data_IF_813066047251
#
_entry.id   IF_813066047251
#
_cell.length_a   1.000
_cell.length_b   1.000
_cell.length_c   1.000
_cell.angle_alpha   90.00
_cell.angle_beta   90.00
_cell.angle_gamma   90.00
#
_symmetry.space_group_name_H-M   'P 1'
#
loop_
_entity.id
_entity.type
_entity.pdbx_description
1 polymer ?
#
# COMPACT_ATOMS: atom_id res chain seq x y z
N UNK A 1 72.06 12.50 -31.87
CA UNK A 1 70.60 13.09 -32.00
C UNK A 1 70.40 13.91 -31.04
N UNK A 2 69.59 15.04 -31.67
CA UNK A 2 69.93 16.31 -30.73
C UNK A 2 68.79 15.71 -29.73
N UNK A 3 69.02 16.41 -28.76
CA UNK A 3 68.61 16.36 -27.32
C UNK A 3 66.88 16.46 -27.59
N UNK A 4 66.79 17.55 -28.64
CA UNK A 4 65.03 17.90 -28.35
C UNK A 4 64.07 16.62 -29.18
N UNK A 5 64.70 15.74 -29.95
CA UNK A 5 64.54 14.47 -30.88
C UNK A 5 64.04 13.03 -29.25
N UNK A 6 64.81 13.31 -28.54
CA UNK A 6 64.58 12.30 -27.59
C UNK A 6 63.73 12.90 -27.52
N UNK A 7 63.09 14.36 -26.24
CA UNK A 7 61.98 15.05 -25.86
C UNK A 7 60.96 14.51 -27.32
N UNK A 8 60.68 14.64 -28.26
CA UNK A 8 60.12 14.21 -28.86
C UNK A 8 59.32 12.48 -28.71
N UNK A 9 60.48 11.96 -29.24
CA UNK A 9 60.05 10.75 -28.74
C UNK A 9 59.46 9.86 -27.99
N UNK A 10 60.02 10.72 -26.09
CA UNK A 10 59.67 10.17 -25.07
C UNK A 10 58.14 11.24 -24.74
N UNK A 11 57.24 12.37 -25.29
CA UNK A 11 56.48 12.77 -25.45
C UNK A 11 55.59 11.79 -26.51
N UNK A 12 55.54 11.38 -27.69
CA UNK A 12 55.19 10.95 -27.92
C UNK A 12 54.81 9.37 -27.52
N UNK A 13 55.96 8.20 -26.74
CA UNK A 13 55.51 6.87 -26.07
C UNK A 13 54.61 7.56 -24.75
N UNK A 14 54.93 8.74 -24.41
CA UNK A 14 54.02 8.90 -22.69
C UNK A 14 52.66 9.30 -23.44
N UNK A 15 52.22 9.89 -24.94
CA UNK A 15 51.22 10.05 -25.19
C UNK A 15 50.20 8.73 -25.44
N UNK A 16 51.21 7.58 -26.20
CA UNK A 16 50.55 6.53 -26.61
C UNK A 16 50.74 5.88 -25.48
N UNK A 17 51.20 5.38 -24.49
CA UNK A 17 50.73 5.12 -22.79
C UNK A 17 49.60 5.76 -21.97
N UNK A 18 49.57 7.31 -22.60
CA UNK A 18 48.35 7.25 -21.83
C UNK A 18 46.81 7.18 -22.57
N UNK A 19 46.71 6.60 -23.97
CA UNK A 19 45.87 6.82 -24.89
C UNK A 19 45.77 4.91 -24.25
N UNK A 20 46.68 3.67 -24.69
CA UNK A 20 46.78 2.96 -24.11
C UNK A 20 45.85 2.42 -22.90
N UNK A 21 46.35 3.56 -22.05
CA UNK A 21 46.30 3.50 -20.47
C UNK A 21 44.46 3.94 -20.19
N UNK A 22 44.08 5.23 -20.86
CA UNK A 22 42.74 5.32 -21.25
C UNK A 22 41.94 4.68 -21.61
N UNK A 23 42.08 3.64 -22.84
CA UNK A 23 41.75 2.65 -23.33
C UNK A 23 41.51 1.23 -22.48
N UNK A 24 42.22 1.14 -21.97
CA UNK A 24 42.45 0.13 -20.52
C UNK A 24 41.66 -0.02 -19.90
N UNK A 25 41.37 1.39 -19.23
CA UNK A 25 40.59 1.93 -18.05
C UNK A 25 39.10 1.41 -18.45
N UNK A 26 38.86 2.39 -19.98
CA UNK A 26 37.77 2.34 -19.92
C UNK A 26 37.23 0.78 -20.45
N UNK A 27 37.77 0.14 -21.18
CA UNK A 27 37.32 -1.39 -21.10
C UNK A 27 37.16 -2.33 -19.95
N UNK A 28 38.34 -2.03 -19.36
CA UNK A 28 37.80 -2.87 -17.72
C UNK A 28 36.74 -2.27 -16.83
N UNK A 29 36.31 -0.70 -17.26
CA UNK A 29 35.02 -0.27 -16.78
C UNK A 29 34.25 -0.86 -17.00
N UNK A 30 33.84 -0.80 -18.59
CA UNK A 30 33.06 -1.66 -19.63
C UNK A 30 33.02 -2.93 -19.23
N UNK A 31 33.84 -3.65 -19.13
CA UNK A 31 33.79 -5.40 -18.69
C UNK A 31 33.05 -5.62 -17.25
N UNK A 32 33.35 -4.68 -16.16
CA UNK A 32 32.52 -4.36 -15.01
C UNK A 32 31.21 -4.19 -15.06
N UNK A 33 30.59 -3.26 -16.04
CA UNK A 33 29.71 -2.66 -16.06
C UNK A 33 28.61 -3.58 -16.40
N UNK A 34 29.22 -4.38 -17.59
CA UNK A 34 28.23 -5.63 -18.23
C UNK A 34 28.11 -7.19 -16.95
N UNK A 35 29.11 -7.53 -16.93
CA UNK A 35 28.89 -8.40 -15.38
C UNK A 35 27.95 -8.87 -15.07
N UNK A 36 27.19 -7.87 -14.56
CA UNK A 36 26.12 -7.62 -13.29
C UNK A 36 24.80 -7.44 -14.11
N UNK A 37 24.75 -7.40 -15.76
CA UNK A 37 23.26 -7.12 -16.21
C UNK A 37 22.74 -7.84 -16.45
N UNK A 38 21.65 -8.27 -15.89
CA UNK A 38 20.49 -9.43 -16.50
C UNK A 38 20.40 -9.32 -17.60
N UNK A 39 20.02 -10.59 -18.08
CA UNK A 39 19.52 -10.49 -19.90
C UNK A 39 18.13 -10.49 -19.63
N UNK A 40 18.15 -9.12 -20.69
CA UNK A 40 16.89 -9.11 -21.12
C UNK A 40 15.79 -10.21 -21.95
N UNK A 41 15.97 -11.15 -22.07
CA UNK A 41 15.70 -12.46 -22.46
C UNK A 41 14.47 -13.28 -21.58
N UNK A 42 14.96 -12.92 -20.16
CA UNK A 42 14.63 -13.64 -18.96
C UNK A 42 12.93 -12.70 -19.35
N UNK A 43 12.58 -11.64 -19.32
CA UNK A 43 11.80 -10.56 -19.49
C UNK A 43 10.68 -10.98 -20.08
N UNK A 44 11.23 -11.92 -21.41
CA UNK A 44 10.05 -12.52 -22.19
C UNK A 44 8.57 -13.22 -21.71
N UNK A 45 9.08 -13.84 -20.91
CA UNK A 45 8.44 -15.05 -20.01
C UNK A 45 7.90 -14.96 -18.76
N UNK A 46 8.67 -13.42 -18.31
CA UNK A 46 8.31 -12.47 -17.04
C UNK A 46 6.54 -12.27 -16.72
N UNK A 47 6.15 -13.06 -15.51
CA UNK A 47 5.15 -13.16 -15.08
C UNK A 47 5.01 -12.16 -13.53
N UNK A 48 4.10 -11.24 -13.84
CA UNK A 48 4.04 -10.44 -12.67
C UNK A 48 3.47 -10.88 -11.87
N UNK A 49 4.05 -10.77 -10.66
CA UNK A 49 3.88 -11.07 -8.87
C UNK A 49 2.17 -11.25 -8.78
N UNK A 50 1.69 -12.40 -8.59
CA UNK A 50 -0.01 -12.64 -8.30
C UNK A 50 0.08 -12.40 -7.00
N UNK A 51 -0.78 -11.91 -6.27
CA UNK A 51 -1.13 -12.42 -4.59
C UNK A 51 -1.74 -13.72 -4.59
N UNK A 52 -1.27 -14.38 -4.01
CA UNK A 52 -1.55 -16.22 -3.36
C UNK A 52 -3.37 -15.35 -2.77
N UNK A 53 -4.69 -16.19 -3.40
CA UNK A 53 -5.66 -16.16 -2.76
C UNK A 53 -6.01 -17.72 -1.93
N UNK A 54 -6.08 -16.73 -0.29
CA UNK A 54 -6.08 -18.00 0.57
C UNK A 54 -7.88 -17.91 0.77
N UNK A 55 -8.47 -19.39 0.56
CA UNK A 55 -10.06 -19.33 0.42
C UNK A 55 -10.07 -20.51 2.11
N UNK A 56 -11.52 -20.44 2.73
CA UNK A 56 -11.62 -21.48 3.37
C UNK A 56 -12.39 -22.40 3.02
N UNK A 57 -13.00 -23.52 3.91
CA UNK A 57 -13.18 -24.83 3.31
C UNK A 57 -14.06 -25.23 2.47
N UNK A 58 -15.23 -23.91 2.65
CA UNK A 58 -16.57 -23.92 1.63
C UNK A 58 -15.71 -23.07 0.48
N UNK A 59 -14.88 -22.58 0.17
CA UNK A 59 -14.43 -21.50 -1.07
C UNK A 59 -13.98 -19.91 -0.81
N UNK A 60 -14.77 -19.71 0.39
CA UNK A 60 -14.56 -18.03 1.07
C UNK A 60 -13.65 -17.84 1.12
N UNK A 61 -13.27 -16.79 -0.14
CA UNK A 61 -12.06 -15.93 0.30
C UNK A 61 -12.07 -15.31 1.69
N UNK A 62 -10.80 -15.76 2.21
CA UNK A 62 -10.41 -15.20 3.44
C UNK A 62 -9.24 -14.65 3.89
N UNK A 63 -8.50 -14.28 2.99
CA UNK A 63 -6.81 -13.66 2.79
C UNK A 63 -6.29 -13.63 1.60
N UNK A 64 -5.45 -12.78 1.56
CA UNK A 64 -4.60 -12.73 0.41
C UNK A 64 -2.80 -12.66 1.04
N UNK A 65 -2.12 -13.38 0.24
CA UNK A 65 -0.99 -13.27 0.70
C UNK A 65 -0.12 -12.67 -0.22
N UNK A 66 0.45 -11.36 -0.32
CA UNK A 66 1.58 -10.57 -1.49
C UNK A 66 1.98 -9.56 -0.83
N UNK A 67 3.53 -9.32 -0.98
CA UNK A 67 4.23 -8.40 -0.61
C UNK A 67 3.87 -6.98 -1.50
N UNK A 68 2.79 -6.71 -2.46
CA UNK A 68 2.69 -6.13 -3.41
C UNK A 68 0.97 -6.40 -3.63
N UNK A 69 0.24 -5.06 -3.97
CA UNK A 69 -0.95 -5.72 -4.23
C UNK A 69 -1.33 -5.06 -5.97
N UNK A 70 -1.18 -5.85 -6.71
CA UNK A 70 -1.10 -5.91 -8.33
C UNK A 70 -2.42 -6.76 -8.88
N UNK A 71 -2.93 -5.95 -9.61
CA UNK A 71 -4.15 -6.58 -10.79
C UNK A 71 -3.83 -6.68 -11.77
N UNK A 72 -3.29 -7.66 -12.53
CA UNK A 72 -2.73 -7.56 -13.39
C UNK A 72 -3.55 -7.82 -14.24
N UNK A 73 -3.64 -6.50 -15.86
CA UNK A 73 -4.18 -6.32 -16.84
C UNK A 73 -3.70 -6.13 -17.83
N UNK A 74 -3.76 -7.06 -18.86
CA UNK A 74 -3.02 -7.15 -20.73
C UNK A 74 -3.19 -5.88 -21.27
N UNK A 75 -2.64 -5.19 -21.83
CA UNK A 75 -2.72 -4.01 -22.66
C UNK A 75 -3.99 -4.04 -23.60
N UNK A 76 -4.55 -4.79 -24.29
CA UNK A 76 -5.67 -4.73 -24.99
C UNK A 76 -6.91 -4.45 -24.22
N UNK A 77 -6.77 -4.55 -22.99
CA UNK A 77 -7.76 -4.24 -21.81
C UNK A 77 -7.74 -3.19 -21.00
N UNK A 78 -6.27 -2.34 -21.38
CA UNK A 78 -6.15 -0.95 -20.72
C UNK A 78 -6.96 -0.09 -21.48
N UNK A 79 -7.96 0.85 -21.07
CA UNK A 79 -8.78 1.83 -21.51
C UNK A 79 -7.52 3.02 -21.93
N UNK A 80 -8.48 3.36 -23.09
CA UNK A 80 -6.90 4.41 -24.45
C UNK A 80 -7.38 5.57 -23.11
N UNK A 81 -8.05 6.36 -22.75
CA UNK A 81 -7.48 7.46 -21.82
C UNK A 81 -6.42 7.28 -20.55
N UNK A 82 -6.46 5.97 -20.13
CA UNK A 82 -5.29 5.57 -19.19
C UNK A 82 -4.14 5.59 -19.46
N UNK A 83 -3.83 5.33 -20.94
CA UNK A 83 -2.90 5.10 -21.75
C UNK A 83 -2.71 6.24 -22.31
N UNK A 84 -3.14 7.33 -22.93
CA UNK A 84 -3.10 8.33 -22.92
C UNK A 84 -2.35 9.80 -21.59
N UNK A 85 -3.53 9.65 -20.78
CA UNK A 85 -2.79 9.97 -19.76
C UNK A 85 -1.52 9.98 -18.95
N UNK A 86 -1.00 8.96 -18.70
CA UNK A 86 0.49 8.21 -18.94
C UNK A 86 1.29 8.51 -19.49
N UNK A 87 1.01 8.63 -21.03
CA UNK A 87 1.80 9.01 -21.75
C UNK A 87 2.14 10.31 -22.03
N UNK A 88 1.12 11.14 -21.80
CA UNK A 88 1.27 12.77 -21.41
C UNK A 88 1.62 12.95 -19.98
N UNK A 89 1.48 12.48 -19.45
CA UNK A 89 2.45 12.77 -18.24
C UNK A 89 4.00 12.37 -18.06
N UNK A 90 4.43 11.16 -18.53
CA UNK A 90 5.28 10.50 -18.24
C UNK A 90 6.69 10.65 -19.26
N UNK A 91 5.96 10.31 -21.09
CA UNK A 91 6.66 10.00 -22.48
C UNK A 91 5.95 10.58 -23.24
N UNK A 92 5.27 11.57 -23.77
CA UNK A 92 4.47 11.48 -25.20
C UNK A 92 4.71 11.06 -26.31
N UNK A 93 5.82 11.22 -26.52
CA UNK A 93 6.68 10.95 -27.64
C UNK A 93 7.03 9.14 -27.67
N UNK A 94 6.69 7.91 -26.60
CA UNK A 94 6.89 6.69 -26.29
C UNK A 94 7.14 6.05 -27.51
N UNK A 95 5.87 6.04 -28.14
CA UNK A 95 5.95 5.27 -29.36
C UNK A 95 7.12 5.64 -30.91
N UNK A 96 7.81 6.87 -30.76
CA UNK A 96 8.46 7.62 -31.68
C UNK A 96 9.73 7.46 -31.74
N UNK A 97 10.30 7.01 -30.31
CA UNK A 97 11.91 6.86 -30.33
C UNK A 97 12.05 5.48 -29.57
N UNK A 98 13.56 4.81 -29.50
CA UNK A 98 13.64 3.74 -29.25
C UNK A 98 13.71 3.77 -27.64
N UNK A 99 14.13 3.27 -27.01
CA UNK A 99 14.68 2.58 -25.26
C UNK A 99 15.29 4.22 -24.92
N UNK A 100 15.48 5.20 -25.79
CA UNK A 100 15.94 6.25 -25.09
C UNK A 100 15.52 7.31 -26.02
N UNK A 101 14.77 8.53 -25.28
CA UNK A 101 14.79 9.68 -26.37
C UNK A 101 15.73 10.52 -26.15
N UNK A 102 16.53 10.09 -27.29
CA UNK A 102 17.80 11.23 -27.12
C UNK A 102 17.55 12.42 -27.99
N UNK A 103 16.62 12.97 -28.67
CA UNK A 103 16.36 14.02 -29.05
C UNK A 103 15.59 14.45 -28.08
N UNK A 104 14.68 14.47 -27.13
CA UNK A 104 14.17 14.88 -26.44
C UNK A 104 14.74 14.71 -24.81
N UNK A 105 15.91 14.32 -24.91
CA UNK A 105 16.70 14.59 -23.71
C UNK A 105 18.18 15.82 -24.23
N UNK A 106 18.32 15.81 -25.86
CA UNK A 106 18.90 17.45 -26.22
C UNK A 106 18.24 18.02 -26.04
N UNK A 107 16.71 18.61 -26.18
CA UNK A 107 15.71 19.47 -26.04
C UNK A 107 15.63 19.83 -24.55
N UNK A 108 15.57 19.01 -23.82
CA UNK A 108 15.60 19.10 -22.42
C UNK A 108 16.46 19.91 -21.57
N UNK A 109 17.91 19.06 -22.42
CA UNK A 109 19.19 20.06 -22.14
C UNK A 109 18.91 21.12 -22.52
N UNK A 110 18.81 21.86 -23.59
CA UNK A 110 18.92 23.32 -24.08
C UNK A 110 17.67 23.63 -23.02
N UNK A 111 16.52 23.83 -23.27
CA UNK A 111 15.25 23.84 -22.51
C UNK A 111 16.06 24.05 -20.97
N UNK A 112 16.58 23.68 -20.22
CA UNK A 112 17.00 23.39 -18.75
C UNK A 112 18.28 23.96 -18.66
N UNK A 113 19.33 24.67 -19.39
CA UNK A 113 20.41 25.63 -19.55
C UNK A 113 19.83 27.02 -19.30
N UNK A 114 18.57 27.51 -20.38
CA UNK A 114 17.83 28.48 -20.24
C UNK A 114 16.72 28.77 -19.08
N UNK A 115 15.92 27.50 -18.40
CA UNK A 115 15.10 27.26 -17.25
C UNK A 115 16.29 27.83 -16.00
N UNK A 116 17.61 27.51 -15.76
CA UNK A 116 18.67 27.44 -14.70
C UNK A 116 18.88 28.71 -14.94
N UNK A 117 18.87 29.38 -15.85
CA UNK A 117 19.27 31.24 -16.76
C UNK A 117 17.87 31.95 -15.85
N UNK A 118 16.61 31.81 -15.83
CA UNK A 118 15.37 32.58 -15.24
C UNK A 118 14.88 31.98 -14.49
N UNK A 119 15.45 31.04 -13.43
CA UNK A 119 15.10 30.40 -12.22
C UNK A 119 13.89 29.36 -12.44
N UNK A 120 13.52 28.83 -13.46
CA UNK A 120 12.62 28.18 -13.66
C UNK A 120 12.83 26.28 -13.57
N UNK A 121 12.32 25.46 -13.04
CA UNK A 121 12.90 24.34 -12.38
C UNK A 121 12.87 23.37 -13.71
N UNK A 122 13.86 22.37 -13.66
CA UNK A 122 14.56 21.88 -14.58
C UNK A 122 13.73 20.44 -14.83
N UNK A 123 13.38 20.44 -16.27
CA UNK A 123 12.96 18.75 -16.66
C UNK A 123 14.16 17.62 -16.63
N UNK A 124 13.39 16.70 -15.98
CA UNK A 124 13.90 15.18 -15.68
C UNK A 124 13.13 14.57 -16.37
N UNK A 125 13.48 13.92 -18.02
CA UNK A 125 12.75 12.77 -17.97
C UNK A 125 13.66 11.68 -18.36
N UNK A 126 13.04 10.81 -17.54
CA UNK A 126 13.18 8.96 -17.90
C UNK A 126 12.58 8.66 -19.09
N UNK A 127 12.87 8.19 -19.65
CA UNK A 127 11.31 6.99 -20.64
C UNK A 127 10.90 5.98 -19.58
N UNK A 128 9.76 5.77 -20.22
CA UNK A 128 8.74 4.99 -19.74
C UNK A 128 10.00 3.24 -19.68
N UNK A 129 10.44 3.23 -20.72
CA UNK A 129 11.08 1.88 -21.09
C UNK A 129 12.58 2.26 -20.13
N UNK A 130 13.50 3.22 -19.70
CA UNK A 130 14.23 3.27 -18.83
C UNK A 130 13.80 3.30 -17.04
N UNK A 131 11.71 3.49 -16.83
CA UNK A 131 11.52 3.22 -15.70
C UNK A 131 10.80 1.45 -15.68
N UNK A 132 11.26 1.04 -16.71
CA UNK A 132 10.56 -0.45 -16.43
C UNK A 132 12.22 -1.34 -15.91
N UNK A 133 12.86 -0.38 -16.87
CA UNK A 133 14.42 -1.51 -16.42
C UNK A 133 15.33 -0.70 -15.19
N UNK A 134 14.65 0.01 -14.65
CA UNK A 134 15.06 0.29 -13.26
C UNK A 134 13.87 -0.30 -12.25
N UNK A 135 13.30 -0.50 -12.53
CA UNK A 135 11.77 -0.80 -11.37
C UNK A 135 11.85 -2.65 -11.53
N UNK A 136 11.94 -2.73 -12.34
CA UNK A 136 11.75 -4.47 -13.06
C UNK A 136 13.15 -5.65 -13.04
N UNK A 137 14.30 -5.25 -13.29
CA UNK A 137 15.28 -4.97 -13.66
C UNK A 137 16.70 -5.06 -12.93
N UNK A 138 16.41 -3.38 -12.03
CA UNK A 138 17.94 -2.95 -11.33
C UNK A 138 17.89 -3.04 -9.38
N UNK A 139 18.65 -3.46 -9.02
CA UNK A 139 18.73 -3.33 -7.56
C UNK A 139 18.54 -1.68 -6.96
N UNK A 140 19.55 -1.48 -5.96
CA UNK A 140 19.75 -0.13 -5.23
C UNK A 140 21.37 -0.12 -4.97
N UNK A 141 21.83 0.58 -6.24
CA UNK A 141 23.21 1.22 -6.74
C UNK A 141 23.35 2.09 -6.79
N UNK A 142 24.65 2.95 -7.01
CA UNK A 142 25.06 4.31 -7.44
C UNK A 142 24.34 4.75 -8.69
N UNK A 143 23.97 6.16 -8.08
CA UNK A 143 22.76 6.71 -9.00
C UNK A 143 23.46 7.07 -10.45
N UNK A 144 24.76 7.02 -10.82
CA UNK A 144 25.27 7.47 -12.10
C UNK A 144 25.45 6.29 -12.83
N UNK A 145 26.54 5.43 -12.09
CA UNK A 145 26.22 3.59 -13.05
C UNK A 145 24.96 3.01 -13.38
N UNK A 146 24.14 3.41 -12.47
CA UNK A 146 22.74 2.98 -12.18
C UNK A 146 21.89 3.57 -13.78
N UNK A 147 22.15 4.71 -14.20
CA UNK A 147 21.22 5.74 -14.79
C UNK A 147 22.26 4.86 -16.57
N UNK A 148 23.36 4.67 -16.84
CA UNK A 148 23.86 3.65 -17.46
C UNK A 148 23.10 2.39 -17.79
N UNK A 149 23.18 1.73 -16.78
CA UNK A 149 22.79 0.47 -16.36
C UNK A 149 21.01 0.69 -17.63
N UNK A 150 19.99 1.53 -16.69
CA UNK A 150 18.66 1.60 -17.07
C UNK A 150 19.01 1.66 -18.53
N UNK A 151 19.97 2.67 -19.29
CA UNK A 151 19.93 2.94 -20.72
C UNK A 151 20.41 1.74 -21.34
N UNK A 152 20.93 1.01 -20.93
CA UNK A 152 21.52 -0.30 -21.85
C UNK A 152 20.36 -1.09 -21.91
N UNK A 153 20.00 -1.45 -20.53
CA UNK A 153 18.81 -2.64 -20.44
C UNK A 153 17.58 -1.93 -21.22
N UNK A 154 17.16 -0.47 -20.94
CA UNK A 154 16.49 -0.27 -21.90
C UNK A 154 15.96 -0.02 -23.39
N UNK A 155 17.52 -0.19 -23.99
CA UNK A 155 17.73 -0.55 -25.59
C UNK A 155 17.62 -1.99 -25.63
N UNK A 156 17.81 -3.18 -24.82
CA UNK A 156 17.57 -4.54 -24.84
C UNK A 156 16.16 -4.90 -25.27
N UNK A 157 15.45 -4.21 -24.14
CA UNK A 157 13.88 -4.36 -23.21
C UNK A 157 12.88 -3.81 -25.06
N UNK A 158 13.31 -2.78 -25.35
CA UNK A 158 12.85 -2.73 -27.00
C UNK A 158 13.51 -2.98 -28.12
N UNK A 159 14.45 -4.23 -27.75
CA UNK A 159 15.26 -5.15 -29.12
C UNK A 159 14.10 -6.17 -28.68
N UNK A 160 13.83 -7.03 -27.45
CA UNK A 160 12.85 -8.08 -27.55
C UNK A 160 11.27 -7.95 -27.50
N UNK A 161 11.00 -6.80 -27.03
CA UNK A 161 10.04 -6.37 -26.49
C UNK A 161 9.30 -5.33 -27.71
N UNK A 162 7.81 -5.52 -27.71
CA UNK A 162 6.90 -4.49 -28.44
C UNK A 162 6.89 -3.21 -27.77
N UNK A 163 6.66 -1.71 -28.12
CA UNK A 163 6.27 -0.52 -27.52
C UNK A 163 5.18 -1.05 -26.40
N UNK A 164 4.09 -1.90 -27.08
CA UNK A 164 2.42 -2.01 -26.53
C UNK A 164 2.94 -3.22 -24.81
N UNK A 165 4.06 -4.48 -25.26
CA UNK A 165 4.55 -4.65 -24.16
C UNK A 165 5.18 -4.39 -22.68
N UNK A 166 6.06 -3.40 -23.27
CA UNK A 166 6.49 -2.29 -22.97
C UNK A 166 5.93 -1.47 -21.95
N UNK A 167 5.07 -1.04 -22.41
CA UNK A 167 4.00 -0.58 -21.69
C UNK A 167 3.00 -0.79 -20.62
N UNK A 168 2.53 -2.24 -20.97
CA UNK A 168 2.02 -3.25 -20.24
C UNK A 168 3.08 -3.82 -18.71
N UNK A 169 3.92 -3.75 -19.30
CA UNK A 169 4.66 -3.55 -18.12
C UNK A 169 5.09 -2.91 -16.99
N UNK A 170 5.28 -1.38 -17.52
CA UNK A 170 5.09 -0.11 -17.12
C UNK A 170 3.82 -0.49 -15.84
N UNK A 171 2.78 0.14 -16.94
CA UNK A 171 1.38 0.02 -16.37
C UNK A 171 0.76 -0.58 -15.39
N UNK A 172 1.12 -1.69 -15.16
CA UNK A 172 1.19 -2.86 -14.59
C UNK A 172 2.23 -3.16 -13.24
N UNK A 173 3.27 -2.34 -13.27
CA UNK A 173 4.37 -2.80 -12.03
C UNK A 173 4.14 -1.35 -11.47
N UNK A 174 4.29 -0.40 -12.15
CA UNK A 174 4.47 1.00 -11.57
C UNK A 174 3.73 0.89 -10.21
N UNK A 175 4.19 1.62 -9.08
CA UNK A 175 3.97 2.03 -7.90
C UNK A 175 3.01 3.32 -7.73
N UNK A 176 1.52 3.14 -7.48
CA UNK A 176 0.89 4.28 -7.37
C UNK A 176 0.73 4.63 -5.79
N UNK A 177 1.10 4.17 -5.02
CA UNK A 177 0.52 4.56 -3.94
C UNK A 177 -0.09 3.70 -2.88
N UNK A 178 -0.58 3.77 -1.43
CA UNK A 178 -1.80 2.98 -1.47
C UNK A 178 -1.77 1.31 -1.68
N UNK A 179 -0.19 0.80 -1.40
CA UNK A 179 0.18 -0.19 -1.73
C UNK A 179 -0.35 -0.75 -2.99
N UNK A 180 -0.69 -0.23 -3.95
CA UNK A 180 -1.20 -0.58 -5.31
C UNK A 180 0.23 -0.30 -6.13
N UNK A 181 0.43 -1.52 -7.06
CA UNK A 181 1.57 -1.87 -8.44
C UNK A 181 0.57 -2.17 -9.37
N UNK A 182 0.84 -1.44 -10.18
CA UNK A 182 -0.22 -1.41 -11.31
C UNK A 182 -1.46 -0.57 -11.27
N UNK A 183 -2.31 0.10 -12.74
CA UNK A 183 -2.99 1.19 -12.78
C UNK A 183 -4.43 0.13 -12.17
N UNK A 184 -4.72 -0.87 -12.52
CA UNK A 184 -5.65 -1.53 -12.16
C UNK A 184 -5.87 -1.11 -10.25
N UNK A 185 -4.80 -1.95 -9.67
CA UNK A 185 -5.19 -1.98 -8.51
C UNK A 185 -5.37 -0.69 -7.89
N UNK A 186 -4.85 0.66 -8.32
CA UNK A 186 -4.52 1.41 -7.66
C UNK A 186 -6.36 2.36 -8.36
N UNK A 187 -6.75 2.27 -9.36
CA UNK A 187 -8.16 2.01 -9.43
C UNK A 187 -9.54 1.72 -8.76
N UNK A 188 -9.00 0.64 -8.70
CA UNK A 188 -9.37 -0.10 -6.80
C UNK A 188 -9.87 0.59 -6.40
N UNK A 189 -8.26 0.98 -5.46
CA UNK A 189 -8.32 1.09 -4.53
C UNK A 189 -8.38 2.87 -3.82
N UNK A 190 -8.37 3.40 -4.96
CA UNK A 190 -8.53 5.23 -4.55
C UNK A 190 -9.96 5.67 -5.35
N UNK A 191 -10.51 4.45 -6.19
CA UNK A 191 -11.98 5.12 -6.63
C UNK A 191 -13.08 3.99 -6.76
N UNK A 192 -12.57 2.34 -6.15
CA UNK A 192 -13.31 1.60 -5.97
C UNK A 192 -14.04 0.84 -7.67
N UNK A 193 -12.93 1.59 -8.46
CA UNK A 193 -14.06 1.15 -10.27
C UNK A 193 -12.89 0.34 -10.54
N UNK A 194 -13.29 -0.13 -11.88
CA UNK A 194 -13.06 -0.90 -12.95
C UNK A 194 -11.99 0.21 -13.58
N UNK A 195 -11.07 -0.17 -14.35
CA UNK A 195 -10.33 1.17 -15.20
C UNK A 195 -10.96 1.82 -16.62
N UNK A 196 -11.89 1.00 -17.43
CA UNK A 196 -12.99 1.03 -18.25
C UNK A 196 -14.10 2.21 -17.68
N UNK A 197 -14.15 2.39 -16.51
CA UNK A 197 -15.40 3.59 -15.82
C UNK A 197 -14.40 4.70 -15.17
N UNK A 198 -12.88 4.49 -15.45
CA UNK A 198 -12.21 6.14 -15.26
C UNK A 198 -12.63 6.86 -16.07
N UNK A 199 -13.02 8.27 -15.41
CA UNK A 199 -13.46 9.51 -15.88
C UNK A 199 -11.51 10.01 -16.15
N UNK A 200 -11.43 10.58 -17.64
CA UNK A 200 -10.33 11.66 -17.71
C UNK A 200 -9.64 12.05 -16.61
N UNK A 201 -10.49 12.74 -15.55
CA UNK A 201 -9.98 13.63 -14.08
C UNK A 201 -9.26 12.47 -13.36
N UNK A 202 -9.63 11.36 -13.44
CA UNK A 202 -9.28 10.09 -12.33
C UNK A 202 -7.65 9.82 -13.12
N UNK A 203 -8.05 9.10 -14.17
CA UNK A 203 -6.72 8.81 -14.93
C UNK A 203 -5.45 9.63 -14.97
N UNK A 204 -5.78 10.84 -15.03
CA UNK A 204 -4.90 11.85 -14.81
C UNK A 204 -4.05 11.75 -13.37
N UNK A 205 -5.15 11.04 -12.36
CA UNK A 205 -5.06 11.62 -11.39
C UNK A 205 -3.90 10.09 -10.88
N UNK A 206 -4.24 9.23 -11.53
CA UNK A 206 -3.15 7.83 -11.22
C UNK A 206 -2.36 8.02 -12.31
N UNK A 207 -1.75 8.85 -13.36
CA UNK A 207 -1.02 9.02 -14.29
C UNK A 207 -0.01 10.66 -13.24
N UNK A 208 -0.39 11.04 -12.21
CA UNK A 208 -0.24 12.18 -11.24
C UNK A 208 0.98 11.33 -10.30
N UNK A 209 1.24 10.04 -10.00
CA UNK A 209 0.92 9.69 -9.03
C UNK A 209 2.93 8.96 -8.97
N UNK A 210 2.98 8.66 -10.08
CA UNK A 210 4.64 7.87 -10.40
C UNK A 210 6.35 8.76 -9.73
N UNK A 211 6.00 9.99 -9.68
CA UNK A 211 6.38 11.25 -9.77
C UNK A 211 6.90 10.72 -8.31
N UNK A 212 6.01 10.62 -7.55
CA UNK A 212 5.49 10.57 -5.75
C UNK A 212 4.53 10.12 -5.31
N UNK A 213 4.15 9.36 -4.91
CA UNK A 213 2.96 8.91 -4.47
C UNK A 213 2.63 9.63 -3.58
N UNK A 214 3.19 9.47 -2.16
CA UNK A 214 3.33 10.03 -1.25
C UNK A 214 2.99 11.54 -1.46
N UNK A 215 3.86 12.30 -2.16
CA UNK A 215 3.96 13.61 -2.37
C UNK A 215 1.92 14.42 -3.06
N UNK A 216 1.31 13.16 -3.57
CA UNK A 216 0.27 13.47 -4.13
C UNK A 216 -1.19 12.73 -3.34
N UNK A 217 -0.27 12.49 -1.87
CA UNK A 217 -1.59 11.86 -1.81
C UNK A 217 -3.12 12.66 -1.46
N UNK A 218 -3.81 12.25 -1.71
CA UNK A 218 -5.48 12.44 -1.72
C UNK A 218 -6.02 13.22 -0.53
N UNK A 219 -5.56 12.78 0.29
CA UNK A 219 -5.86 13.04 2.19
C UNK A 219 -5.20 14.16 3.13
N UNK A 220 -4.11 13.47 2.56
CA UNK A 220 -2.58 14.36 3.38
C UNK A 220 -2.52 15.79 2.62
N UNK A 221 -2.61 16.20 1.15
CA UNK A 221 -2.07 16.62 0.31
C UNK A 221 -2.51 16.81 -0.46
N UNK A 222 -4.31 17.25 -0.04
CA UNK A 222 -5.44 17.20 -1.09
C UNK A 222 -4.82 18.36 -2.50
N UNK A 223 -4.61 19.71 -1.92
CA UNK A 223 -4.13 20.82 -3.04
C UNK A 223 -2.88 20.46 -4.26
N UNK A 224 -2.16 19.64 -3.54
CA UNK A 224 -0.81 18.95 -4.29
C UNK A 224 -1.37 18.42 -5.32
N UNK A 225 -2.14 17.28 -5.00
CA UNK A 225 -3.09 16.00 -5.06
C UNK A 225 -3.52 16.69 -6.80
N UNK A 226 -4.67 17.72 -6.24
CA UNK A 226 -5.56 18.29 -7.43
C UNK A 226 -4.52 19.01 -8.33
N UNK A 227 -3.33 19.98 -7.68
CA UNK A 227 -2.42 20.53 -9.10
C UNK A 227 -1.84 19.44 -9.74
N UNK A 228 -1.47 18.83 -8.82
CA UNK A 228 -0.57 17.25 -10.28
C UNK A 228 -1.28 16.95 -11.22
N UNK A 229 -2.61 16.47 -11.06
CA UNK A 229 -3.81 15.81 -11.57
C UNK A 229 -4.41 16.80 -12.83
N UNK A 230 -4.17 18.08 -12.50
CA UNK A 230 -4.71 19.43 -13.23
C UNK A 230 -4.06 19.50 -14.26
N UNK A 231 -2.46 19.87 -14.24
CA UNK A 231 -0.62 19.26 -14.93
C UNK A 231 -1.40 18.51 -15.91
N UNK A 232 -1.29 17.05 -15.70
CA UNK A 232 -1.34 15.97 -16.51
C UNK A 232 -2.78 16.12 -17.02
N UNK A 233 -4.21 16.60 -16.86
CA UNK A 233 -5.21 17.24 -18.18
C UNK A 233 -4.84 18.01 -18.99
N UNK A 234 -3.95 19.20 -18.38
CA UNK A 234 -3.12 20.00 -19.36
C UNK A 234 -2.48 19.21 -20.17
N UNK A 235 -1.35 18.68 -20.35
CA UNK A 235 -0.54 17.88 -20.90
C UNK A 235 -1.70 16.86 -22.06
N UNK A 236 -2.97 16.29 -21.12
CA UNK A 236 -3.20 15.71 -22.17
C UNK A 236 -3.91 16.26 -23.16
N UNK A 237 -4.26 17.73 -22.71
CA UNK A 237 -4.93 18.62 -23.71
C UNK A 237 -3.47 19.12 -24.80
N UNK A 238 -2.26 19.51 -24.68
CA UNK A 238 -1.42 19.83 -25.37
C UNK A 238 -1.20 18.88 -26.61
N UNK A 239 -1.19 17.25 -26.08
CA UNK A 239 -1.22 16.59 -26.60
C UNK A 239 -2.58 15.99 -27.22
N UNK A 240 -3.39 16.58 -27.03
CA UNK A 240 -4.72 16.48 -28.71
C UNK A 240 -5.59 15.38 -27.98
N UNK A 241 -5.32 15.00 -26.81
CA UNK A 241 -6.12 13.63 -26.20
C UNK A 241 -7.34 13.96 -25.85
N UNK A 242 -7.60 15.49 -25.21
CA UNK A 242 -8.79 16.42 -24.82
C UNK A 242 -8.99 17.83 -25.28
N UNK A 243 -10.04 18.34 -25.76
CA UNK A 243 -10.45 19.11 -25.71
C UNK A 243 -9.89 19.95 -24.90
N UNK A 244 -9.99 21.82 -25.55
CA UNK A 244 -9.78 22.75 -24.20
C UNK A 244 -10.98 22.62 -23.35
N UNK A 245 -12.27 22.69 -23.87
CA UNK A 245 -13.46 22.23 -22.89
C UNK A 245 -13.20 21.05 -22.25
N UNK A 246 -13.35 20.17 -21.97
CA UNK A 246 -12.75 18.92 -21.64
C UNK A 246 -11.88 19.00 -20.39
N UNK A 247 -10.63 19.74 -20.83
CA UNK A 247 -10.03 20.05 -20.15
C UNK A 247 -10.41 20.80 -18.64
N UNK A 248 -11.10 21.87 -19.49
CA UNK A 248 -11.97 22.99 -18.79
C UNK A 248 -12.97 22.25 -17.33
N UNK A 249 -13.25 21.29 -17.76
CA UNK A 249 -14.62 20.60 -17.41
C UNK A 249 -13.93 19.92 -15.91
N UNK A 250 -12.87 19.01 -16.67
CA UNK A 250 -11.94 18.02 -15.84
C UNK A 250 -10.89 18.71 -14.38
N UNK A 251 -10.61 19.70 -14.71
CA UNK A 251 -10.07 20.63 -13.75
C UNK A 251 -11.19 21.15 -13.01
N UNK A 252 -11.97 21.45 -13.29
CA UNK A 252 -12.85 22.07 -12.47
C UNK A 252 -13.75 20.91 -11.64
N UNK A 253 -13.71 19.68 -11.83
CA UNK A 253 -14.01 18.66 -11.43
C UNK A 253 -13.12 18.49 -9.61
N UNK A 254 -13.92 18.14 -8.67
CA UNK A 254 -13.53 17.65 -7.46
C UNK A 254 -12.70 16.32 -7.47
N UNK A 255 -11.49 16.18 -7.03
CA UNK A 255 -10.93 15.29 -6.73
C UNK A 255 -11.09 14.58 -5.58
N UNK A 256 -12.28 13.25 -5.58
CA UNK A 256 -12.97 12.70 -4.66
C UNK A 256 -12.23 10.96 -4.96
N UNK A 257 -11.85 10.79 -3.97
CA UNK A 257 -11.25 9.59 -3.82
C UNK A 257 -11.99 8.68 -2.25
N UNK A 258 -12.14 7.20 -2.54
CA UNK A 258 -12.35 6.35 -1.33
C UNK A 258 -11.41 6.00 -0.34
N UNK A 259 -12.09 5.72 1.00
CA UNK A 259 -10.90 4.66 1.80
C UNK A 259 -10.61 3.57 1.50
N UNK A 260 -9.12 3.41 1.57
CA UNK A 260 -8.68 2.46 0.81
C UNK A 260 -9.75 0.78 1.50
N UNK A 261 -10.49 0.34 0.03
CA UNK A 261 -11.36 -0.92 0.41
C UNK A 261 -10.52 -2.16 1.40
N UNK A 262 -11.33 -2.53 1.65
CA UNK A 262 -11.82 -3.74 2.88
C UNK A 262 -11.35 -5.14 1.72
N UNK A 263 -10.59 -5.61 1.49
CA UNK A 263 -10.65 -6.32 0.61
C UNK A 263 -11.19 -7.92 0.92
N UNK A 264 -11.24 -8.70 2.43
CA UNK A 264 -11.92 -9.74 2.24
C UNK A 264 -12.94 -8.91 3.16
N UNK A 265 -14.54 -9.84 2.39
CA UNK A 265 -15.62 -9.30 3.71
C UNK A 265 -15.62 -9.85 4.63
N UNK A 266 -14.82 -11.22 4.80
CA UNK A 266 -14.58 -12.00 5.71
C UNK A 266 -13.42 -11.50 6.36
N UNK A 267 -13.41 -11.02 8.13
CA UNK A 267 -12.14 -10.34 8.94
C UNK A 267 -12.17 -10.98 9.84
N UNK A 268 -12.60 -12.55 10.15
CA UNK A 268 -12.64 -13.48 11.34
C UNK A 268 -11.87 -14.00 11.86
N UNK A 269 -10.94 -14.63 10.66
CA UNK A 269 -9.61 -15.17 10.58
C UNK A 269 -8.28 -14.88 10.62
N UNK A 270 -8.29 -13.74 11.08
CA UNK A 270 -6.63 -12.99 10.76
C UNK A 270 -5.77 -14.01 11.13
N UNK A 271 -5.71 -14.08 12.41
CA UNK A 271 -5.05 -15.69 13.42
C UNK A 271 -4.87 -17.04 12.51
N UNK A 272 -6.04 -17.42 11.86
CA UNK A 272 -5.89 -18.41 11.18
C UNK A 272 -5.16 -18.19 9.72
N UNK A 273 -5.94 -17.56 9.54
CA UNK A 273 -5.00 -16.86 7.91
C UNK A 273 -3.34 -16.79 8.10
N UNK A 274 -2.51 -16.00 9.22
CA UNK A 274 -1.68 -15.45 9.66
C UNK A 274 -1.01 -16.90 9.52
N UNK A 275 -1.35 -18.25 10.52
CA UNK A 275 -0.83 -19.56 10.52
C UNK A 275 -0.69 -20.38 9.58
N UNK A 276 -1.49 -20.19 8.29
CA UNK A 276 -1.86 -20.90 7.70
C UNK A 276 -0.60 -20.28 6.55
N UNK A 277 -0.26 -18.50 6.44
CA UNK A 277 0.77 -18.33 5.87
C UNK A 277 2.09 -18.51 6.28
N UNK A 278 2.34 -18.69 7.60
CA UNK A 278 3.81 -19.60 8.34
C UNK A 278 3.72 -20.59 7.60
N UNK A 279 2.55 -21.47 7.96
CA UNK A 279 2.70 -22.93 7.57
C UNK A 279 3.21 -23.32 5.49
N UNK A 280 2.28 -22.26 4.91
CA UNK A 280 3.10 -22.28 3.47
C UNK A 280 4.41 -21.80 3.21
N UNK A 281 4.86 -20.68 3.94
CA UNK A 281 6.11 -20.06 4.07
C UNK A 281 7.34 -20.98 4.14
N UNK A 282 7.05 -21.97 5.15
CA UNK A 282 7.82 -22.82 5.99
C UNK A 282 8.35 -24.33 4.75
N UNK A 283 6.80 -24.58 4.11
CA UNK A 283 6.95 -25.33 3.24
C UNK A 283 6.79 -25.03 1.88
N UNK A 284 6.44 -23.94 1.15
CA UNK A 284 7.27 -23.77 -0.61
C UNK A 284 7.78 -22.25 -0.35
N UNK A 285 8.36 -21.69 0.58
CA UNK A 285 9.14 -20.14 0.74
C UNK A 285 8.28 -19.46 0.56
N UNK A 286 8.87 -18.08 0.93
CA UNK A 286 8.19 -16.80 1.10
C UNK A 286 7.76 -16.20 -0.18
N UNK A 287 8.90 -16.08 -1.38
CA UNK A 287 8.68 -15.77 -2.91
C UNK A 287 7.38 -16.75 -3.46
N UNK A 288 7.09 -17.53 -3.02
CA UNK A 288 6.44 -18.41 -3.68
C UNK A 288 4.68 -18.22 -3.29
N UNK A 289 4.90 -18.23 -2.07
CA UNK A 289 3.84 -17.68 -1.27
C UNK A 289 3.19 -16.32 -1.46
N UNK A 290 4.04 -15.06 -1.59
CA UNK A 290 3.45 -13.86 -1.80
C UNK A 290 3.51 -13.34 -3.30
N UNK A 291 4.36 -14.35 -4.56
CA UNK A 291 4.25 -13.98 -5.92
C UNK A 291 3.72 -14.73 -6.99
N UNK A 292 3.47 -16.31 -6.39
CA UNK A 292 3.43 -17.46 -6.93
C UNK A 292 1.63 -17.70 -7.56
N UNK A 293 0.85 -16.28 -7.13
CA UNK A 293 -0.48 -16.78 -7.48
C UNK A 293 -1.22 -17.46 -7.06
N UNK A 294 -0.84 -18.38 -5.84
CA UNK A 294 -1.87 -19.87 -5.76
C UNK A 294 -3.00 -19.56 -5.13
N UNK A 295 -3.84 -20.14 -5.78
CA UNK A 295 -5.13 -20.69 -4.82
C UNK A 295 -4.94 -21.62 -3.52
N UNK A 296 -4.88 -21.72 -2.31
CA UNK A 296 -4.44 -21.84 -0.90
C UNK A 296 -5.99 -22.40 -0.68
N UNK A 297 -6.28 -23.45 -0.70
CA UNK A 297 -7.55 -23.69 0.38
C UNK A 297 -7.14 -24.31 1.38
N UNK A 298 -8.13 -23.57 2.49
CA UNK A 298 -7.68 -23.98 4.21
C UNK A 298 -9.11 -25.07 4.81
N UNK A 299 -8.76 -25.47 6.02
CA UNK A 299 -9.73 -26.14 6.39
C UNK A 299 -10.53 -25.14 7.01
N UNK A 300 -10.60 -23.81 7.24
CA UNK A 300 -11.18 -23.31 7.83
C UNK A 300 -12.36 -23.19 7.92
N UNK A 301 -13.54 -23.48 8.36
CA UNK A 301 -15.35 -23.24 8.34
C UNK A 301 -15.63 -21.96 9.02
N UNK A 302 -15.88 -21.16 7.95
CA UNK A 302 -15.94 -19.29 8.23
C UNK A 302 -17.26 -19.44 9.49
N UNK A 303 -18.24 -20.66 9.77
CA UNK A 303 -19.26 -20.66 10.86
C UNK A 303 -18.80 -20.81 11.83
N UNK A 304 -18.11 -21.69 11.85
CA UNK A 304 -17.30 -22.05 13.89
C UNK A 304 -16.30 -21.29 13.72
N UNK A 305 -15.61 -20.45 12.75
CA UNK A 305 -14.51 -19.63 13.31
C UNK A 305 -14.96 -18.19 13.65
N UNK A 306 -16.04 -17.65 12.79
CA UNK A 306 -17.12 -16.75 13.45
C UNK A 306 -17.30 -16.67 15.19
N UNK A 307 -18.37 -18.10 15.03
CA UNK A 307 -18.49 -18.36 16.66
C UNK A 307 -17.27 -18.36 17.70
N UNK A 308 -16.14 -19.16 17.40
CA UNK A 308 -15.25 -19.18 18.36
C UNK A 308 -14.82 -17.72 18.50
N UNK A 309 -14.84 -17.21 17.55
CA UNK A 309 -13.95 -15.64 18.21
C UNK A 309 -15.25 -14.97 18.69
N UNK A 310 -16.39 -15.15 18.14
CA UNK A 310 -17.51 -14.42 19.47
C UNK A 310 -17.65 -14.78 20.71
N UNK A 311 -17.13 -16.38 21.03
CA UNK A 311 -17.03 -16.70 22.15
C UNK A 311 -16.05 -17.14 22.84
N UNK A 312 -14.95 -16.70 22.38
CA UNK A 312 -13.72 -16.25 22.89
C UNK A 312 -13.79 -15.30 23.44
N UNK A 313 -14.35 -14.09 22.79
CA UNK A 313 -13.99 -12.52 23.13
C UNK A 313 -15.43 -12.23 24.23
N UNK A 314 -16.36 -12.81 24.07
CA UNK A 314 -17.58 -13.22 24.76
C UNK A 314 -16.82 -13.30 26.48
N UNK A 315 -16.13 -14.54 26.46
CA UNK A 315 -15.72 -15.34 27.56
C UNK A 315 -14.68 -14.46 28.52
N UNK A 316 -13.81 -13.86 27.48
CA UNK A 316 -12.89 -12.84 28.09
C UNK A 316 -13.55 -11.26 28.64
N UNK A 317 -14.16 -10.84 28.01
CA UNK A 317 -15.61 -9.41 28.18
C UNK A 317 -16.19 -9.99 29.61
N UNK A 318 -16.58 -11.35 29.44
CA UNK A 318 -17.68 -11.48 31.02
C UNK A 318 -16.25 -11.75 32.15
N UNK A 319 -15.16 -12.41 31.58
CA UNK A 319 -14.62 -12.54 32.79
C UNK A 319 -13.74 -11.23 33.43
N UNK A 320 -13.66 -10.54 32.97
CA UNK A 320 -12.43 -8.91 32.85
C UNK A 320 -14.05 -8.38 33.68
N UNK A 321 -15.03 -7.94 32.99
CA UNK A 321 -15.84 -7.57 34.14
C UNK A 321 -15.97 -8.23 35.07
N UNK A 322 -16.35 -9.12 35.74
CA UNK A 322 -16.12 -9.89 37.15
C UNK A 322 -14.96 -9.30 37.72
N UNK A 323 -14.11 -8.88 37.18
CA UNK A 323 -12.60 -8.25 37.74
C UNK A 323 -12.62 -6.51 38.20
N UNK A 324 -13.75 -6.02 37.78
CA UNK A 324 -14.06 -5.07 38.00
C UNK A 324 -13.27 -3.54 37.07
N UNK A 325 -14.39 -2.56 36.94
CA UNK A 325 -13.78 -1.30 35.76
C UNK A 325 -12.42 -1.04 36.46
N UNK A 326 -11.95 -0.34 35.29
CA UNK A 326 -9.96 0.01 35.92
C UNK A 326 -9.99 1.53 35.26
N UNK A 327 -10.77 2.13 34.91
CA UNK A 327 -11.34 3.65 34.52
C UNK A 327 -11.40 3.84 33.23
N UNK A 328 -11.70 5.26 33.22
CA UNK A 328 -11.26 5.58 31.80
C UNK A 328 -10.08 5.70 30.72
N UNK A 329 -10.34 5.34 29.32
CA UNK A 329 -9.21 5.25 29.01
C UNK A 329 -8.03 6.70 28.59
N UNK A 330 -9.16 7.63 28.68
CA UNK A 330 -8.64 9.01 28.60
C UNK A 330 -9.94 9.94 29.29
N UNK A 331 -9.05 11.52 28.87
CA UNK A 331 -10.06 12.53 29.33
C UNK A 331 -10.22 14.07 28.58
N UNK A 332 -11.08 14.15 28.54
CA UNK A 332 -11.69 15.45 27.76
C UNK A 332 -12.42 16.64 28.45
N UNK A 333 -12.15 17.78 28.48
CA UNK A 333 -12.54 19.40 28.37
C UNK A 333 -13.91 19.23 27.83
N UNK A 334 -14.35 18.91 26.57
CA UNK A 334 -14.99 18.81 25.78
C UNK A 334 -14.87 20.59 24.82
N UNK A 335 -13.88 21.06 24.80
CA UNK A 335 -13.24 21.63 23.67
C UNK A 335 -13.47 21.22 22.57
N UNK A 336 -13.62 22.23 21.64
CA UNK A 336 -13.80 22.46 19.79
C UNK A 336 -12.72 21.16 19.46
N UNK A 337 -13.41 20.40 18.84
CA UNK A 337 -12.68 18.87 18.18
C UNK A 337 -12.00 17.57 19.06
N UNK A 338 -12.90 17.64 20.08
CA UNK A 338 -12.61 16.89 21.38
C UNK A 338 -12.95 15.50 20.95
N UNK A 339 -14.08 14.96 19.82
CA UNK A 339 -14.03 13.91 18.78
C UNK A 339 -13.02 12.82 18.57
N UNK A 340 -12.30 14.31 17.86
CA UNK A 340 -10.79 13.73 17.46
C UNK A 340 -9.66 12.98 18.48
N UNK A 341 -9.63 13.59 20.40
CA UNK A 341 -9.02 12.78 20.74
C UNK A 341 -9.91 11.57 21.49
N UNK A 342 -11.43 11.37 21.45
CA UNK A 342 -11.83 10.26 21.61
C UNK A 342 -12.11 9.32 20.42
N UNK A 343 -11.60 9.49 19.51
CA UNK A 343 -11.11 8.55 18.47
C UNK A 343 -9.98 8.22 18.32
N UNK A 344 -8.90 8.94 18.79
CA UNK A 344 -7.64 7.93 19.32
C UNK A 344 -7.83 7.00 20.64
N UNK A 345 -8.76 6.40 20.83
CA UNK A 345 -8.87 5.12 21.94
C UNK A 345 -8.97 4.38 20.39
N UNK A 346 -8.11 3.15 21.41
CA UNK A 346 -7.89 1.87 19.94
C UNK A 346 -9.40 0.79 20.72
N UNK A 347 -9.80 0.55 19.78
CA UNK A 347 -11.32 0.13 19.79
C UNK A 347 -10.95 -1.22 19.03
N UNK A 348 -11.30 -2.45 19.53
CA UNK A 348 -11.62 -3.63 18.80
C UNK A 348 -12.01 -3.75 17.62
N UNK A 349 -12.12 -3.56 16.09
CA UNK A 349 -12.27 -3.72 15.08
C UNK A 349 -13.53 -4.83 15.05
N UNK A 350 -13.19 -5.90 15.06
CA UNK A 350 -14.51 -6.83 15.88
C UNK A 350 -15.30 -6.60 16.53
N UNK A 351 -15.80 -5.35 16.98
CA UNK A 351 -16.58 -4.55 18.05
C UNK A 351 -17.39 -3.93 17.54
N UNK A 352 -17.96 -3.72 15.90
CA UNK A 352 -18.42 -2.61 15.01
C UNK A 352 -19.81 -1.65 16.19
N UNK A 353 -20.28 -2.65 16.72
CA UNK A 353 -21.03 -1.74 17.61
C UNK A 353 -20.39 -1.07 18.89
N UNK A 354 -19.04 -1.27 19.23
CA UNK A 354 -18.57 -0.18 20.28
C UNK A 354 -18.50 1.65 19.54
N UNK A 355 -18.98 2.33 20.56
CA UNK A 355 -18.40 3.52 20.30
C UNK A 355 -17.25 4.40 21.26
N UNK A 356 -16.96 5.39 20.90
CA UNK A 356 -16.26 6.46 21.62
C UNK A 356 -17.13 7.30 22.34
N UNK A 357 -17.19 7.16 23.51
CA UNK A 357 -17.78 8.71 24.22
C UNK A 357 -17.11 9.02 25.32
N UNK A 358 -17.98 10.08 25.65
CA UNK A 358 -16.75 11.06 26.75
C UNK A 358 -18.64 11.44 27.56
N UNK A 359 -18.10 10.64 29.25
CA UNK A 359 -18.80 11.31 30.14
C UNK A 359 -19.49 12.90 30.54
N UNK A 360 -20.60 13.09 30.25
CA UNK A 360 -20.97 14.70 30.24
C UNK A 360 -22.06 15.16 31.86
N UNK A 361 -22.26 14.22 32.17
CA UNK A 361 -22.91 14.44 33.89
C UNK A 361 -22.86 13.16 34.54
N UNK A 362 -22.72 13.30 35.82
CA UNK A 362 -23.02 12.46 36.77
C UNK A 362 -23.61 13.03 38.45
N UNK A 363 -24.48 11.59 37.94
CA UNK A 363 -25.76 12.06 39.44
C UNK A 363 -26.27 10.76 40.09
N UNK A 364 -25.00 10.04 40.88
CA UNK A 364 -25.75 8.61 41.43
C UNK A 364 -25.32 7.64 40.68
N UNK A 365 -25.91 6.63 40.02
CA UNK A 365 -25.83 5.83 38.88
C UNK A 365 -26.67 6.01 37.62
N UNK A 366 -26.92 7.40 37.79
CA UNK A 366 -27.30 8.19 36.79
C UNK A 366 -26.09 8.96 35.78
N UNK A 367 -25.90 8.36 34.62
CA UNK A 367 -24.76 8.88 33.76
C UNK A 367 -24.50 8.69 32.51
N UNK A 368 -25.08 10.50 32.27
CA UNK A 368 -24.91 10.67 30.92
C UNK A 368 -23.81 10.91 30.13
N UNK A 369 -23.68 10.52 28.47
CA UNK A 369 -22.25 10.51 27.86
C UNK A 369 -22.62 10.85 26.68
N UNK A 370 -22.31 11.44 25.69
CA UNK A 370 -22.18 11.84 24.67
C UNK A 370 -21.03 10.63 23.28
N UNK A 371 -21.67 10.99 22.50
CA UNK A 371 -21.26 9.69 21.61
C UNK A 371 -20.13 10.81 20.46
N UNK A 372 -18.83 10.51 20.67
CA UNK A 372 -18.17 10.92 19.77
C UNK A 372 -18.25 10.84 18.22
N UNK A 373 -18.90 10.02 18.03
CA UNK A 373 -19.32 9.71 16.58
C UNK A 373 -20.26 10.39 15.93
N UNK A 374 -21.12 10.79 16.56
CA UNK A 374 -22.17 11.53 15.95
C UNK A 374 -22.98 12.41 17.03
N UNK A 375 -22.32 12.89 17.99
CA UNK A 375 -23.15 13.47 19.24
C UNK A 375 -23.94 13.93 20.11
N UNK A 376 -24.66 12.42 19.42
CA UNK A 376 -25.94 11.72 20.86
C UNK A 376 -25.97 11.76 21.68
N UNK A 377 -26.48 12.42 22.26
CA UNK A 377 -26.13 11.65 23.87
C UNK A 377 -27.40 10.78 24.21
N UNK A 378 -27.29 10.09 25.74
CA UNK A 378 -28.02 9.50 26.27
C UNK A 378 -27.09 8.77 27.87
N UNK A 379 -27.74 7.60 27.98
CA UNK A 379 -27.91 7.06 29.66
C UNK A 379 -26.78 5.61 29.60
N UNK A 380 -26.04 5.65 30.51
CA UNK A 380 -25.34 4.20 30.40
C UNK A 380 -26.35 3.41 31.54
N UNK A 381 -26.23 2.25 31.11
CA UNK A 381 -27.27 1.51 32.28
C UNK A 381 -26.82 1.55 33.16
N UNK A 382 -27.82 1.39 34.34
CA UNK A 382 -27.96 1.44 35.59
C UNK A 382 -27.05 0.70 36.53
N UNK A 383 -26.91 -0.78 35.67
CA UNK A 383 -25.82 -1.80 36.00
C UNK A 383 -24.30 -1.33 35.46
N UNK A 384 -24.09 -0.96 34.57
CA UNK A 384 -23.08 -0.73 34.27
C UNK A 384 -22.11 0.58 35.08
N UNK A 385 -23.12 1.75 35.57
CA UNK A 385 -22.75 2.79 35.84
C UNK A 385 -22.30 2.05 37.61
N UNK A 386 -23.18 1.39 38.14
CA UNK A 386 -22.98 1.21 39.53
C UNK A 386 -21.67 0.40 38.88
N UNK A 387 -21.62 -0.77 38.30
CA UNK A 387 -19.99 -1.58 38.29
C UNK A 387 -19.11 -0.81 37.60
N UNK A 388 -19.16 0.35 37.35
CA UNK A 388 -18.05 1.35 37.33
C UNK A 388 -17.54 1.88 38.76
N UNK A 389 -18.87 2.55 39.57
CA UNK A 389 -18.99 3.36 40.79
C UNK A 389 -18.36 2.20 41.63
N UNK A 390 -18.18 0.78 41.88
CA UNK A 390 -17.85 0.36 42.83
C UNK A 390 -16.46 0.20 42.88
N UNK A 391 -15.37 0.38 41.71
CA UNK A 391 -13.98 0.41 41.93
C UNK A 391 -13.52 1.88 41.63
N UNK A 392 -13.93 2.37 40.23
CA UNK A 392 -13.66 3.51 40.33
C UNK A 392 -14.44 4.42 39.44
N UNK A 393 -15.43 4.96 40.28
CA UNK A 393 -16.08 6.17 40.06
C UNK A 393 -15.92 7.31 38.22
N UNK A 394 -16.81 7.31 37.73
CA UNK A 394 -16.55 7.96 36.84
C UNK A 394 -17.24 9.22 36.90
N UNK A 395 -16.38 10.00 36.01
CA UNK A 395 -16.44 11.62 36.30
C UNK A 395 -16.61 12.35 35.26
N UNK A 396 -16.85 13.81 35.21
CA UNK A 396 -17.23 14.21 33.74
C UNK A 396 -15.88 14.51 33.09
N UNK A 397 -15.87 14.23 31.83
CA UNK A 397 -14.68 14.14 30.80
C UNK A 397 -14.24 13.09 30.88
N UNK A 398 -14.65 11.92 31.30
CA UNK A 398 -13.86 10.82 31.03
C UNK A 398 -14.30 10.26 29.84
N UNK A 399 -13.10 9.62 28.76
CA UNK A 399 -13.13 8.95 27.53
C UNK A 399 -13.65 7.39 28.10
N UNK A 400 -15.00 7.30 27.41
CA UNK A 400 -15.06 5.43 27.49
C UNK A 400 -15.49 4.84 26.18
N UNK A 401 -15.66 3.38 26.31
CA UNK A 401 -16.13 2.77 24.72
C UNK A 401 -17.52 2.20 25.38
N UNK A 402 -18.76 2.60 24.60
CA UNK A 402 -19.57 2.03 25.11
C UNK A 402 -20.75 1.33 23.60
N UNK A 403 -21.33 1.06 23.98
CA UNK A 403 -21.87 -0.03 23.07
C UNK A 403 -23.77 0.15 23.23
N UNK A 404 -24.28 0.74 21.87
CA UNK A 404 -25.47 1.12 22.15
C UNK A 404 -26.33 -0.12 22.92
N UNK A 405 -27.60 0.37 23.21
CA UNK A 405 -28.22 -0.81 23.85
C UNK A 405 -30.00 -0.09 24.66
N UNK A 406 -31.00 -0.64 23.16
CA UNK A 406 -32.47 -0.08 23.89
C UNK A 406 -32.15 1.32 24.57
N UNK A 407 -32.06 1.94 23.28
CA UNK A 407 -32.15 3.44 23.82
C UNK A 407 -31.45 4.00 25.01
N UNK A 408 -30.34 3.42 25.03
CA UNK A 408 -29.25 3.60 26.67
C UNK A 408 -28.26 3.05 25.66
N UNK A 409 -26.83 2.96 26.63
CA UNK A 409 -25.27 2.72 26.11
C UNK A 409 -25.02 1.73 27.49
N UNK A 410 -24.57 0.32 26.98
CA UNK A 410 -23.20 -0.23 27.68
C UNK A 410 -22.24 -0.08 27.57
N UNK A 411 -21.53 0.15 28.85
CA UNK A 411 -20.26 0.30 29.11
C UNK A 411 -19.37 -0.67 28.87
N UNK A 412 -18.05 -0.19 27.69
CA UNK A 412 -17.41 -1.26 27.42
C UNK A 412 -16.19 -1.08 27.69
N UNK A 413 -15.35 -2.73 27.78
CA UNK A 413 -14.11 -2.49 28.66
C UNK A 413 -12.89 -3.21 27.57
N UNK A 414 -11.90 -3.38 27.06
CA UNK A 414 -10.90 -3.83 26.74
C UNK A 414 -10.42 -5.06 28.11
N UNK A 415 -10.79 -5.96 27.74
CA UNK A 415 -9.91 -7.23 28.85
C UNK A 415 -8.66 -7.24 28.90
N UNK A 416 -8.07 -6.71 30.09
CA UNK A 416 -6.40 -7.49 30.25
C UNK A 416 -6.23 -8.83 29.82
N UNK A 417 -7.20 -9.26 30.16
CA UNK A 417 -7.02 -10.86 29.83
C UNK A 417 -6.68 -11.18 28.42
N UNK A 418 -6.24 -12.50 28.50
CA UNK A 418 -5.96 -12.73 26.95
C UNK A 418 -6.63 -14.46 26.69
N UNK A 419 -6.88 -14.87 26.05
CA UNK A 419 -7.32 -16.15 25.32
C UNK A 419 -6.95 -16.66 24.51
N UNK A 420 -7.20 -18.22 24.06
CA UNK A 420 -7.11 -19.17 22.50
C UNK A 420 -8.14 -19.82 22.45
N UNK A 421 -8.37 -19.98 21.23
CA UNK A 421 -9.61 -21.22 20.85
C UNK A 421 -9.19 -21.88 19.87
N UNK A 422 -8.79 -23.29 19.89
CA UNK A 422 -8.91 -24.06 18.61
C UNK A 422 -10.19 -25.10 18.58
N UNK A 423 -10.47 -24.80 17.59
CA UNK A 423 -11.65 -26.22 16.81
C UNK A 423 -11.42 -27.18 16.20
N UNK A 424 -10.77 -28.40 16.58
CA UNK A 424 -10.53 -29.81 15.76
C UNK A 424 -11.37 -30.42 14.94
N UNK A 425 -11.20 -31.15 14.01
CA UNK A 425 -12.11 -32.02 13.66
C UNK A 425 -11.53 -33.40 14.37
N UNK A 426 -12.24 -33.99 15.02
CA UNK A 426 -11.05 -35.51 16.01
C UNK A 426 -10.78 -36.31 14.57
N UNK A 427 -11.75 -37.05 13.89
CA UNK A 427 -11.23 -37.68 12.44
C UNK A 427 -10.26 -37.57 11.61
N UNK A 428 -10.56 -36.67 11.46
CA UNK A 428 -8.81 -35.85 10.72
C UNK A 428 -7.78 -34.99 11.22
N UNK A 429 -8.07 -34.89 12.38
CA UNK A 429 -7.24 -34.14 12.86
C UNK A 429 -7.09 -32.18 12.27
N UNK A 430 -7.85 -31.97 11.48
CA UNK A 430 -8.09 -30.76 10.54
C UNK A 430 -8.84 -29.22 11.58
N UNK A 431 -7.87 -28.47 11.83
CA UNK A 431 -8.13 -27.54 12.19
C UNK A 431 -9.16 -26.87 11.83
N UNK A 432 -10.34 -26.18 12.02
CA UNK A 432 -11.94 -25.54 11.13
C UNK A 432 -12.04 -23.81 12.53
N UNK A 433 -10.98 -24.01 13.01
CA UNK A 433 -11.46 -22.43 13.64
C UNK A 433 -10.09 -22.76 14.65
N UNK A 434 -9.63 -21.23 14.33
CA UNK A 434 -8.46 -20.68 15.42
C UNK A 434 -8.65 -19.51 16.10
N UNK A 435 -8.60 -19.11 16.95
CA UNK A 435 -8.34 -17.89 17.72
C UNK A 435 -7.31 -17.53 18.70
N UNK A 436 -6.30 -16.74 18.12
CA UNK A 436 -4.64 -16.67 18.71
C UNK A 436 -5.60 -15.85 20.15
N UNK A 437 -5.94 -14.66 20.29
CA UNK A 437 -6.21 -13.74 20.99
C UNK A 437 -7.74 -12.94 21.20
N UNK A 438 -7.71 -11.82 21.84
CA UNK A 438 -9.11 -11.18 22.01
C UNK A 438 -9.48 -10.40 20.55
N UNK A 439 -8.46 -10.03 20.00
CA UNK A 439 -8.66 -8.48 18.85
C UNK A 439 -6.88 -9.52 18.13
N UNK A 440 -6.84 -9.35 16.76
CA UNK A 440 -6.11 -9.66 16.46
C UNK A 440 -5.35 -8.06 15.71
N UNK A 441 -6.16 -7.48 15.73
CA UNK A 441 -6.26 -5.33 15.63
C UNK A 441 -5.19 -4.90 16.71
N UNK A 442 -5.06 -5.23 18.36
CA UNK A 442 -4.91 -5.13 18.78
C UNK A 442 -3.43 -5.49 19.35
N UNK A 443 -3.15 -6.96 19.39
CA UNK A 443 -2.06 -7.82 19.43
C UNK A 443 -2.27 -9.44 18.73
N UNK A 444 -1.48 -9.33 17.54
CA UNK A 444 -1.30 -10.11 16.51
C UNK A 444 -0.43 -11.37 16.82
N UNK A 445 0.24 -11.62 18.21
CA UNK A 445 0.49 -12.85 18.95
C UNK A 445 -0.49 -13.72 18.63
N UNK A 446 -0.38 -14.99 18.32
CA UNK A 446 -1.08 -15.82 18.30
C UNK A 446 -0.73 -16.92 19.50
N UNK A 447 -2.03 -16.85 20.69
CA UNK A 447 -1.81 -17.35 21.71
C UNK A 447 -2.30 -19.12 21.40
N UNK A 448 -3.05 -19.33 20.34
CA UNK A 448 -2.86 -20.98 19.81
C UNK A 448 -1.93 -21.64 19.60
N UNK A 449 -0.83 -20.82 18.67
CA UNK A 449 0.22 -21.83 18.52
C UNK A 449 2.08 -21.24 18.75
N UNK A 450 1.73 -20.04 19.38
CA UNK A 450 2.48 -19.73 19.75
C UNK A 450 3.07 -19.37 21.46
N UNK A 451 1.79 -19.82 22.02
CA UNK A 451 1.76 -19.35 23.29
C UNK A 451 1.91 -20.78 24.23
N UNK A 452 2.78 -21.25 24.78
CA UNK A 452 3.56 -22.02 25.90
C UNK A 452 2.78 -21.81 27.12
N UNK A 453 2.21 -22.49 28.02
CA UNK A 453 1.60 -22.23 28.87
C UNK A 453 1.47 -24.00 29.86
N UNK A 454 1.36 -23.55 31.27
CA UNK A 454 1.50 -24.59 32.37
C UNK A 454 -0.20 -25.16 32.15
N UNK A 455 -0.12 -26.67 31.62
CA UNK A 455 -1.34 -27.18 30.88
C UNK A 455 -2.54 -27.38 32.20
N UNK A 456 -2.12 -27.73 33.61
CA UNK A 456 -2.47 -27.60 34.79
C UNK A 456 -3.12 -29.27 34.89
N UNK A 457 -4.22 -29.03 35.20
CA UNK A 457 -5.17 -30.62 34.90
C UNK A 457 -5.87 -30.85 33.97
N UNK A 458 -5.23 -30.09 32.91
CA UNK A 458 -5.88 -30.34 30.98
C UNK A 458 -5.46 -31.65 30.68
#
# INVERSE_FOLDING_TARGET
MKIAERWFVLAGVGLLGAITLAGLIVTVYAAWLFHDLPDASELADYRPATATRVYAGDGTLIGEFSDERRIYVPYEQIPLPVIQAFLSAEDSRFFEHGGIDVSGLGRAMFKNVFNAATGRRLEGGSTITQQVAKNVLLTNESSLNRKVKEAILANRLEATLSKQQILELYLNEIFLGYRSYGVAAAAFNYFGKPLDQLTPAEAAFLAALPKGPNNYHPKRHPGAAKGRRDWVLGEMGENGFLTPEQVAAARAAPLTTQDAPRRAQYADADFFVEEARRQAIRQFGAEEVNRGGYYLRTTLDPTLQSAARDALMKGLENYDRRHGWRGAWGTTDFADGWQAEALRGTRPPERRSWEAAAVENVAGNSVRIRSAKDDRTGYLLTGDAAWANANRPLKRGDLIFVEPSNGQYALKQVPRVNGALVAIEPQSGRVLAMVGGYSYALSSFNRATQAERQPGSA
#
